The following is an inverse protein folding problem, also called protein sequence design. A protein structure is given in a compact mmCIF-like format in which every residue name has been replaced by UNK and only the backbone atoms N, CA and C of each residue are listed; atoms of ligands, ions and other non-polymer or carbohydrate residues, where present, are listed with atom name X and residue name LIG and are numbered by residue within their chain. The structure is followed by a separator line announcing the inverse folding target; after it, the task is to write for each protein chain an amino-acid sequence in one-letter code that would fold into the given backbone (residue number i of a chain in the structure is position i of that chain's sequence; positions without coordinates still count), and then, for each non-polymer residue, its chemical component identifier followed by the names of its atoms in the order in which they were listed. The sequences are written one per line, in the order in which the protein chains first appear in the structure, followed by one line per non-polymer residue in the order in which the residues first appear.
data_IF_909745569982
#
_entry.id   IF_909745569982
#
_cell.length_a   1.000
_cell.length_b   1.000
_cell.length_c   1.000
_cell.angle_alpha   90.00
_cell.angle_beta   90.00
_cell.angle_gamma   90.00
#
_symmetry.space_group_name_H-M   'P 1'
#
loop_
_entity.id
_entity.type
_entity.pdbx_description
1 polymer ?
#
# COMPACT_ATOMS: atom_id res chain seq x y z
N UNK A 1 17.23 -22.00 7.73
CA UNK A 1 16.17 -21.19 7.57
C UNK A 1 15.62 -21.48 5.95
N UNK A 2 14.64 -22.08 6.02
CA UNK A 2 13.78 -22.09 4.37
C UNK A 2 13.22 -20.26 4.24
N UNK A 3 13.95 -19.73 3.02
CA UNK A 3 13.09 -18.68 2.47
C UNK A 3 12.23 -19.39 1.37
N UNK A 4 11.15 -19.39 1.46
CA UNK A 4 10.01 -19.45 0.61
C UNK A 4 9.77 -18.24 -0.66
N UNK A 5 10.33 -18.62 -1.98
CA UNK A 5 10.74 -18.03 -2.81
C UNK A 5 9.34 -18.08 -3.80
N UNK A 6 8.94 -17.01 -4.33
CA UNK A 6 7.36 -16.96 -4.85
C UNK A 6 7.93 -17.16 -6.55
N UNK A 7 7.46 -17.75 -7.30
CA UNK A 7 7.42 -18.00 -8.73
C UNK A 7 6.87 -17.78 -9.39
N UNK A 8 5.35 -17.24 -8.76
CA UNK A 8 4.37 -16.63 -9.78
C UNK A 8 2.93 -16.62 -8.56
N UNK A 9 2.78 -15.62 -8.98
CA UNK A 9 1.24 -14.99 -8.06
C UNK A 9 0.55 -14.22 -8.91
N UNK A 10 -0.91 -14.81 -8.67
CA UNK A 10 -2.52 -13.91 -9.12
C UNK A 10 -3.36 -13.67 -8.16
N UNK A 11 -3.62 -12.61 -8.15
CA UNK A 11 -4.76 -11.76 -7.26
C UNK A 11 -5.96 -11.69 -7.98
N UNK A 12 -7.06 -12.19 -7.47
CA UNK A 12 -8.38 -12.42 -7.35
C UNK A 12 -9.19 -11.45 -6.66
N UNK A 13 -9.82 -10.61 -7.58
CA UNK A 13 -10.78 -9.08 -6.78
C UNK A 13 -12.07 -10.19 -6.71
N UNK A 14 -12.29 -10.74 -7.38
CA UNK A 14 -14.14 -11.51 -6.83
C UNK A 14 -14.22 -11.79 -5.53
N UNK A 15 -13.17 -12.68 -4.93
CA UNK A 15 -13.12 -13.02 -3.96
C UNK A 15 -11.99 -12.69 -2.59
N UNK A 16 -11.26 -11.49 -3.44
CA UNK A 16 -9.97 -10.81 -1.97
C UNK A 16 -9.00 -12.25 -2.05
N UNK A 17 -8.56 -12.86 -3.01
CA UNK A 17 -7.36 -14.09 -2.98
C UNK A 17 -6.34 -14.04 -3.76
N UNK A 18 -5.27 -14.51 -2.92
CA UNK A 18 -4.37 -14.03 -3.71
C UNK A 18 -3.67 -15.53 -3.78
N UNK A 19 -3.47 -16.10 -5.16
CA UNK A 19 -3.22 -17.52 -5.36
C UNK A 19 -1.51 -17.27 -5.70
N UNK A 20 -0.49 -18.28 -5.12
CA UNK A 20 0.92 -18.54 -5.03
C UNK A 20 1.84 -19.37 -5.12
N UNK A 21 2.41 -19.37 -6.25
CA UNK A 21 3.32 -21.07 -6.33
C UNK A 21 5.05 -20.45 -6.10
N UNK A 22 5.14 -21.37 -5.67
CA UNK A 22 6.56 -21.35 -5.12
C UNK A 22 7.46 -21.98 -5.93
N UNK A 23 8.45 -21.86 -5.58
CA UNK A 23 9.88 -22.25 -6.77
C UNK A 23 9.88 -24.14 -6.22
N UNK A 24 9.61 -24.36 -5.07
CA UNK A 24 9.37 -25.32 -4.50
C UNK A 24 8.16 -26.27 -5.44
N UNK A 25 7.08 -25.88 -5.84
CA UNK A 25 6.43 -26.31 -6.36
C UNK A 25 4.57 -26.16 -5.40
N UNK A 26 4.97 -25.47 -4.03
CA UNK A 26 3.86 -26.26 -3.17
C UNK A 26 2.78 -24.59 -4.01
N UNK A 27 1.34 -24.88 -3.80
CA UNK A 27 0.47 -24.09 -4.17
C UNK A 27 -0.36 -23.53 -2.87
N UNK A 28 -0.26 -22.24 -2.44
CA UNK A 28 -0.95 -22.07 -1.67
C UNK A 28 -2.44 -20.67 -1.99
N UNK A 29 -3.65 -20.39 -1.37
CA UNK A 29 -4.37 -19.47 -1.75
C UNK A 29 -4.73 -18.69 -0.16
N UNK A 30 -4.18 -17.71 -0.11
CA UNK A 30 -4.63 -16.55 0.53
C UNK A 30 -5.74 -15.75 0.72
N UNK A 31 -6.60 -15.72 1.81
CA UNK A 31 -7.20 -14.53 2.04
C UNK A 31 -6.99 -13.27 2.25
N UNK A 32 -7.11 -12.54 1.07
CA UNK A 32 -6.45 -11.15 1.82
C UNK A 32 -7.08 -10.22 3.16
N UNK A 33 -8.27 -10.32 2.81
CA UNK A 33 -9.00 -9.47 4.35
C UNK A 33 -8.48 -10.28 5.31
N UNK A 34 -8.76 -11.58 5.76
CA UNK A 34 -8.09 -12.06 7.16
C UNK A 34 -6.84 -11.65 7.74
N UNK A 35 -5.85 -11.14 6.57
CA UNK A 35 -4.34 -10.96 7.11
C UNK A 35 -4.80 -9.54 6.96
N UNK A 36 -5.02 -8.60 6.42
CA UNK A 36 -4.99 -7.28 6.22
C UNK A 36 -6.01 -6.38 7.50
N UNK A 37 -6.95 -7.25 8.14
CA UNK A 37 -7.53 -7.10 9.26
C UNK A 37 -7.20 -7.21 10.49
N UNK A 38 -5.94 -7.98 10.42
CA UNK A 38 -5.02 -7.60 11.83
C UNK A 38 -3.72 -7.12 11.38
N UNK A 39 -3.46 -6.04 10.54
CA UNK A 39 -2.84 -4.89 10.36
C UNK A 39 -3.62 -3.69 10.46
N UNK A 40 -2.79 -3.43 11.79
CA UNK A 40 -2.88 -1.79 12.06
C UNK A 40 -2.54 -0.70 11.48
N UNK A 41 -3.44 -0.21 10.21
CA UNK A 41 -3.22 0.52 9.11
C UNK A 41 -4.17 1.29 8.91
N UNK A 42 -4.40 2.24 8.68
CA UNK A 42 -5.42 4.19 8.17
C UNK A 42 -6.05 3.49 6.71
N UNK A 43 -6.57 4.58 6.16
CA UNK A 43 -6.95 4.52 5.17
C UNK A 43 -5.91 4.92 3.74
N UNK A 44 -4.88 5.61 4.39
CA UNK A 44 -4.10 5.59 3.47
C UNK A 44 -3.07 3.92 2.94
N UNK A 45 -2.58 3.54 4.38
CA UNK A 45 -2.25 2.28 4.20
C UNK A 45 -3.31 1.08 3.69
N UNK A 46 -4.79 1.01 3.41
CA UNK A 46 -5.46 -0.09 3.47
C UNK A 46 -5.76 1.01 1.53
N UNK A 47 -5.78 2.00 1.34
CA UNK A 47 -5.71 2.30 -0.11
C UNK A 47 -4.52 1.80 -0.59
N UNK A 48 -3.37 1.91 -0.22
CA UNK A 48 -2.11 1.15 -1.09
C UNK A 48 -2.15 -0.54 -0.90
N UNK A 49 -2.55 -1.11 -0.09
CA UNK A 49 -3.03 -2.30 0.27
C UNK A 49 -3.53 -3.09 -1.61
N UNK A 50 -4.78 -2.53 -1.36
CA UNK A 50 -5.68 -2.26 -2.50
C UNK A 50 -4.72 -2.06 -3.80
N UNK A 51 -4.44 -1.17 -3.98
CA UNK A 51 -3.14 -0.64 -5.29
C UNK A 51 -2.24 -1.82 -5.15
N UNK A 52 -2.05 -2.58 -4.73
CA UNK A 52 -0.73 -3.45 -4.51
C UNK A 52 -1.17 -5.01 -4.93
N UNK A 53 -2.48 -5.08 -4.53
CA UNK A 53 -2.65 -5.92 -5.02
C UNK A 53 -3.28 -6.56 -6.66
N UNK A 54 -3.76 -4.75 -6.92
CA UNK A 54 -4.44 -4.92 -8.19
C UNK A 54 -2.97 -5.08 -8.91
N UNK A 55 -2.15 -3.81 -8.99
CA UNK A 55 -1.20 -3.30 -9.66
C UNK A 55 0.10 -4.21 -9.56
N UNK A 56 0.61 -4.70 -8.42
CA UNK A 56 1.98 -5.61 -7.73
C UNK A 56 1.67 -7.06 -6.99
N UNK A 57 0.94 -7.43 -7.24
CA UNK A 57 0.41 -8.50 -6.76
C UNK A 57 1.83 -9.47 -5.64
N UNK A 58 2.90 -9.37 -6.69
CA UNK A 58 4.04 -10.25 -6.47
C UNK A 58 4.62 -9.57 -5.31
N UNK A 59 4.90 -8.10 -5.34
CA UNK A 59 5.07 -6.80 -4.15
C UNK A 59 4.32 -7.12 -3.05
N UNK A 60 3.06 -7.73 -2.75
CA UNK A 60 2.34 -7.94 -1.99
C UNK A 60 2.42 -8.76 -1.72
N UNK A 61 2.76 -9.93 -2.40
CA UNK A 61 2.81 -11.65 -1.69
C UNK A 61 4.41 -11.89 -1.23
N UNK A 62 4.88 -11.04 -1.49
CA UNK A 62 6.98 -10.95 -1.11
C UNK A 62 6.27 -10.54 0.53
N UNK A 63 6.11 -9.23 0.28
CA UNK A 63 5.55 -8.68 1.98
C UNK A 63 4.65 -9.84 2.74
N UNK A 64 3.51 -10.04 2.56
CA UNK A 64 3.19 -11.29 3.31
C UNK A 64 4.51 -11.93 4.00
N UNK A 65 4.55 -13.45 2.65
CA UNK A 65 5.81 -14.41 3.12
C UNK A 65 6.69 -13.89 3.91
N UNK A 66 7.50 -12.55 3.97
CA UNK A 66 8.65 -11.98 4.35
C UNK A 66 8.15 -11.27 5.78
N UNK A 67 6.96 -11.32 6.27
CA UNK A 67 5.90 -10.92 7.56
C UNK A 67 6.44 -9.57 7.33
N UNK A 68 6.60 -8.59 6.64
CA UNK A 68 7.19 -7.60 6.37
C UNK A 68 6.03 -5.99 6.03
N UNK A 69 4.67 -6.68 5.53
CA UNK A 69 3.37 -5.87 5.44
C UNK A 69 2.90 -4.80 6.25
N UNK A 70 3.02 -4.77 7.36
CA UNK A 70 3.04 -3.61 8.57
C UNK A 70 3.98 -2.91 8.56
N UNK A 71 5.41 -3.03 8.72
CA UNK A 71 6.39 -2.34 8.56
C UNK A 71 6.47 -1.22 7.07
N UNK A 72 6.08 -1.75 5.68
CA UNK A 72 5.99 -1.46 5.11
C UNK A 72 4.69 -0.34 4.64
N UNK A 73 3.74 -0.33 5.40
CA UNK A 73 2.15 0.46 5.71
C UNK A 73 2.54 1.37 6.49
N UNK A 74 3.69 1.17 7.48
CA UNK A 74 3.64 2.19 8.45
C UNK A 74 5.11 3.82 7.46
N UNK A 75 5.99 2.95 6.97
CA UNK A 75 7.01 3.67 6.16
C UNK A 75 6.14 4.52 4.83
N UNK A 76 5.22 3.48 4.26
CA UNK A 76 4.37 4.36 3.42
C UNK A 76 3.31 5.39 3.71
N UNK A 77 2.77 5.26 4.90
CA UNK A 77 1.92 6.27 5.68
C UNK A 77 3.00 7.59 5.92
N UNK A 78 3.77 7.37 6.53
CA UNK A 78 4.83 8.47 6.71
C UNK A 78 5.60 8.84 6.14
N UNK A 79 5.88 8.40 4.88
CA UNK A 79 6.63 9.47 3.58
C UNK A 79 5.25 10.04 3.29
N UNK A 80 4.00 9.51 3.13
CA UNK A 80 2.98 9.91 2.24
C UNK A 80 1.97 11.37 3.11
N UNK A 81 2.40 11.40 4.43
CA UNK A 81 2.08 12.55 5.16
C UNK A 81 3.21 13.32 4.98
N UNK A 82 4.42 13.45 5.27
CA UNK A 82 5.84 14.00 4.87
C UNK A 82 5.40 14.94 3.39
N UNK A 83 5.24 14.09 2.04
CA UNK A 83 5.28 14.17 1.00
C UNK A 83 3.60 15.61 1.12
N UNK A 84 2.88 14.87 1.39
CA UNK A 84 1.49 15.96 1.55
C UNK A 84 2.26 17.06 2.24
N UNK A 85 2.42 17.21 3.71
CA UNK A 85 2.76 18.59 4.26
C UNK A 85 3.86 19.31 3.76
N UNK A 86 4.65 18.78 2.79
CA UNK A 86 5.70 19.91 1.91
C UNK A 86 4.61 20.44 0.78
N UNK A 87 3.75 19.62 0.14
CA UNK A 87 3.45 20.38 -0.82
C UNK A 87 2.34 20.95 -0.22
N UNK A 88 1.63 21.30 1.19
CA UNK A 88 0.85 22.16 1.71
C UNK A 88 1.42 23.01 2.29
N UNK A 89 2.69 23.24 2.73
CA UNK A 89 3.33 24.33 3.16
C UNK A 89 4.00 24.83 1.95
N UNK A 90 4.41 24.74 0.72
CA UNK A 90 4.46 25.69 -0.62
C UNK A 90 3.31 26.05 -1.21
N UNK A 91 2.19 25.70 -1.42
CA UNK A 91 0.91 25.54 -1.53
C UNK A 91 0.84 26.96 -0.28
N UNK A 92 0.70 26.72 0.80
CA UNK A 92 0.41 27.86 1.84
C UNK A 92 1.02 29.18 1.49
N UNK A 93 2.38 29.40 1.32
CA UNK A 93 2.78 30.30 0.45
C UNK A 93 2.54 31.24 -0.14
N UNK A 94 2.30 30.56 -1.40
CA UNK A 94 1.87 30.37 -2.91
C UNK A 94 0.38 31.00 -2.26
N UNK A 95 -0.41 30.55 -1.28
CA UNK A 95 -1.92 31.00 -1.28
C UNK A 95 -2.26 32.21 0.16
N UNK A 96 -0.93 33.01 0.36
CA UNK A 96 -1.15 33.93 1.46
C UNK A 96 -1.25 33.94 2.57
N UNK A 97 -0.64 32.26 3.16
CA UNK A 97 -1.24 31.72 4.02
C UNK A 97 -3.41 31.02 4.81
N UNK A 98 -3.72 30.82 3.48
CA UNK A 98 -4.45 30.07 3.59
C UNK A 98 -4.54 28.61 3.68
N UNK A 99 -4.12 28.21 4.82
CA UNK A 99 -3.67 26.82 5.29
C UNK A 99 -5.21 25.58 4.52
N UNK A 100 -6.50 25.98 4.84
CA UNK A 100 -7.35 24.85 4.31
C UNK A 100 -7.42 24.72 3.01
N UNK A 101 -7.13 25.84 2.08
CA UNK A 101 -7.45 25.91 1.08
C UNK A 101 -6.06 25.38 -0.15
N UNK A 102 -4.72 25.47 1.02
CA UNK A 102 -3.40 24.98 0.27
C UNK A 102 -3.77 23.04 0.83
N UNK A 103 -4.60 22.64 1.93
CA UNK A 103 -4.36 21.59 2.46
C UNK A 103 -5.51 20.77 1.49
N UNK A 104 -6.47 21.30 0.75
CA UNK A 104 -7.44 20.80 0.09
C UNK A 104 -6.73 20.04 -1.17
N UNK A 105 -6.36 21.29 -1.47
CA UNK A 105 -5.35 21.04 -3.10
C UNK A 105 -4.02 20.09 -3.08
N UNK A 106 -3.40 19.97 -1.86
CA UNK A 106 -2.02 19.19 -1.53
C UNK A 106 -2.50 17.69 -1.42
N UNK A 107 -4.36 17.37 -0.64
CA UNK A 107 -4.51 16.01 -0.97
C UNK A 107 -5.57 15.59 -2.45
N UNK A 108 -5.85 16.47 -3.17
CA UNK A 108 -6.06 16.55 -4.67
C UNK A 108 -5.02 16.22 -5.79
N UNK A 109 -3.45 16.71 -5.68
CA UNK A 109 -2.18 16.39 -5.55
C UNK A 109 -1.74 14.89 -5.55
N UNK A 110 -2.29 14.49 -4.52
CA UNK A 110 -1.48 13.27 -3.66
C UNK A 110 -2.53 12.32 -4.33
N UNK A 111 -3.49 12.53 -4.31
CA UNK A 111 -4.58 11.71 -4.95
C UNK A 111 -4.75 11.37 -6.62
N UNK A 112 -3.97 11.96 -7.44
CA UNK A 112 -4.51 12.16 -8.90
C UNK A 112 -3.35 12.60 -9.67
N UNK A 113 -2.04 13.14 -8.61
CA UNK A 113 -0.89 13.36 -9.60
C UNK A 113 0.15 12.24 -9.64
N UNK A 114 -0.32 11.90 -11.05
CA UNK A 114 0.63 10.61 -11.39
C UNK A 114 1.65 11.09 -11.74
#
# INVERSE_FOLDING_TARGET
MYVMKIKACTYNSENDTLAVLTTDGMKMCILCPAIEDSLQTDIIGRSKLTWLKDNEPSTYAELLITDKLQSFLDQYAENYHLQQNTIKNQLTEHFNGDKAYAAAIAREIMMYGR
#
